data_IF_070269040186
#
_entry.id   IF_070269040186
#
_cell.length_a   1.000
_cell.length_b   1.000
_cell.length_c   1.000
_cell.angle_alpha   90.00
_cell.angle_beta   90.00
_cell.angle_gamma   90.00
#
_symmetry.space_group_name_H-M   'P 1'
#
loop_
_entity.id
_entity.type
_entity.pdbx_description
1 polymer ?
#
# COMPACT_ATOMS: atom_id res chain seq x y z
N UNK A 1 14.14 -0.20 10.72
CA UNK A 1 13.99 -0.24 9.27
C UNK A 1 13.41 0.26 8.29
N UNK A 2 13.35 0.51 6.86
CA UNK A 2 12.53 0.56 6.49
C UNK A 2 12.87 -0.09 4.54
N UNK A 3 11.90 0.35 3.75
CA UNK A 3 12.55 0.13 2.27
C UNK A 3 13.10 -1.88 1.89
N UNK A 4 11.88 -2.78 2.77
CA UNK A 4 11.63 -3.67 2.54
C UNK A 4 10.76 -4.23 1.24
N UNK A 5 9.79 -3.12 0.79
CA UNK A 5 9.46 -3.77 -0.25
C UNK A 5 9.35 -1.91 -1.25
N UNK A 6 9.44 -1.87 -2.51
CA UNK A 6 9.82 -0.63 -3.38
C UNK A 6 8.51 -0.22 -3.71
N UNK A 7 8.31 1.07 -3.53
CA UNK A 7 6.74 1.64 -3.61
C UNK A 7 6.54 1.89 -5.12
N UNK A 8 7.00 1.18 -6.24
CA UNK A 8 7.41 1.04 -7.60
C UNK A 8 7.42 -0.16 -8.18
N UNK A 9 7.34 -1.32 -6.91
CA UNK A 9 7.15 -2.55 -7.35
C UNK A 9 6.17 -2.89 -8.20
N UNK A 10 4.92 -2.72 -8.08
CA UNK A 10 3.47 -2.98 -9.10
C UNK A 10 3.23 -2.13 -9.89
N UNK A 11 2.19 -2.33 -10.71
CA UNK A 11 1.24 -1.65 -11.73
C UNK A 11 0.71 -0.42 -10.97
N UNK A 12 0.77 -0.08 -9.54
CA UNK A 12 -0.13 1.04 -9.07
C UNK A 12 0.93 1.35 -8.06
N UNK A 13 0.87 2.31 -7.53
CA UNK A 13 1.55 3.22 -5.86
C UNK A 13 0.69 2.01 -4.89
N UNK A 14 1.73 2.04 -4.01
CA UNK A 14 1.27 1.26 -2.91
C UNK A 14 0.55 -0.24 -2.78
N UNK A 15 0.86 -0.70 -5.12
CA UNK A 15 0.62 -2.18 -4.51
C UNK A 15 1.42 -2.86 -4.66
N UNK A 16 1.66 -4.11 -4.78
CA UNK A 16 3.06 -4.81 -5.29
C UNK A 16 2.09 -6.22 -5.79
N UNK A 17 2.91 -6.55 -7.25
CA UNK A 17 2.51 -7.21 -8.16
C UNK A 17 2.22 -9.17 -7.41
N UNK A 18 3.23 -9.08 -6.44
CA UNK A 18 2.89 -10.49 -5.86
C UNK A 18 1.55 -10.34 -5.13
N UNK A 19 0.73 -9.69 -4.23
CA UNK A 19 -0.25 -9.48 -3.34
C UNK A 19 -1.72 -9.53 -4.34
N UNK A 20 -2.42 -10.16 -3.94
CA UNK A 20 -3.92 -10.03 -4.59
C UNK A 20 -4.25 -8.49 -5.23
N UNK A 21 -5.18 -8.35 -6.45
CA UNK A 21 -5.45 -6.89 -6.84
C UNK A 21 -6.68 -6.21 -5.30
N UNK A 22 -7.05 -6.65 -4.71
CA UNK A 22 -7.47 -6.05 -3.29
C UNK A 22 -6.82 -5.69 -1.98
N UNK A 23 -5.73 -5.86 -2.22
CA UNK A 23 -4.41 -6.20 -1.02
C UNK A 23 -3.43 -4.93 -1.18
N UNK A 24 -3.38 -3.94 -0.46
CA UNK A 24 -2.52 -2.27 -0.72
C UNK A 24 -1.39 -2.51 0.79
N UNK A 25 -0.28 -1.58 0.83
CA UNK A 25 0.09 -1.69 1.60
C UNK A 25 0.81 -0.47 1.88
N UNK A 26 1.02 0.13 3.04
CA UNK A 26 0.96 1.02 3.12
C UNK A 26 1.62 2.13 4.61
N UNK A 27 2.95 1.48 5.09
CA UNK A 27 3.50 1.60 6.32
C UNK A 27 5.64 1.40 5.76
N UNK A 28 6.21 1.59 6.62
CA UNK A 28 7.64 1.64 6.37
C UNK A 28 8.29 1.18 5.72
N UNK A 29 7.78 -0.24 5.17
CA UNK A 29 8.15 -1.20 3.84
C UNK A 29 8.46 -0.29 2.49
N UNK A 30 7.58 0.35 2.25
CA UNK A 30 7.01 1.24 1.03
C UNK A 30 8.89 2.28 1.13
N UNK A 31 9.03 3.06 2.64
CA UNK A 31 9.77 4.47 2.43
C UNK A 31 11.36 3.92 1.67
N UNK A 32 12.21 4.18 0.68
CA UNK A 32 13.21 3.56 0.10
C UNK A 32 14.27 3.53 0.91
N UNK A 33 14.40 4.10 2.35
CA UNK A 33 15.31 4.18 2.95
C UNK A 33 15.13 4.26 4.11
N UNK A 34 15.47 4.42 5.66
CA UNK A 34 15.19 5.08 7.49
C UNK A 34 14.94 6.37 7.14
N UNK A 35 13.94 7.12 7.22
CA UNK A 35 14.11 8.78 6.96
C UNK A 35 14.84 9.53 7.85
N UNK A 36 15.86 8.93 8.97
CA UNK A 36 16.34 9.90 9.85
C UNK A 36 15.08 10.48 10.86
N UNK A 37 14.11 10.17 10.89
CA UNK A 37 13.23 11.41 11.70
C UNK A 37 12.17 10.36 11.93
N UNK A 38 11.21 10.48 12.91
CA UNK A 38 10.13 9.58 13.15
C UNK A 38 8.79 9.69 12.02
N UNK A 39 8.81 8.78 11.28
CA UNK A 39 7.96 8.53 9.77
C UNK A 39 6.94 8.66 9.91
N UNK A 40 6.04 8.69 11.32
CA UNK A 40 4.81 8.58 11.32
C UNK A 40 3.84 9.18 10.63
N UNK A 41 4.15 10.16 10.30
CA UNK A 41 3.18 11.52 9.62
C UNK A 41 3.12 11.13 7.82
N UNK A 42 4.35 10.59 7.57
CA UNK A 42 4.19 10.29 6.46
C UNK A 42 3.66 8.84 6.23
N UNK A 43 3.49 7.83 7.48
CA UNK A 43 2.96 6.73 6.87
C UNK A 43 1.37 6.60 7.16
N UNK A 44 1.31 7.83 7.95
CA UNK A 44 -0.16 8.01 8.20
C UNK A 44 -0.89 8.63 6.76
N UNK A 45 -0.23 9.53 5.75
CA UNK A 45 -0.64 9.90 5.19
C UNK A 45 -0.88 9.22 3.46
N UNK A 46 0.12 8.52 3.76
CA UNK A 46 0.50 7.02 2.78
C UNK A 46 -1.30 6.03 2.90
N UNK A 47 -1.44 5.63 4.35
CA UNK A 47 -2.25 5.12 4.60
C UNK A 47 -3.55 5.72 4.52
N UNK A 48 -3.66 6.95 4.62
CA UNK A 48 -4.91 7.80 4.12
C UNK A 48 -5.25 7.81 2.23
N UNK A 49 -4.03 7.90 1.75
CA UNK A 49 -4.00 7.88 0.51
C UNK A 49 -4.57 6.52 -0.34
N UNK A 50 -4.27 5.00 0.19
CA UNK A 50 -4.82 3.73 -0.05
C UNK A 50 -6.04 3.58 0.47
N UNK A 51 -6.78 4.45 1.63
CA UNK A 51 -8.17 3.87 1.88
C UNK A 51 -8.68 4.68 0.69
N UNK A 52 -8.45 5.84 -0.07
CA UNK A 52 -8.92 6.80 -0.80
C UNK A 52 -8.89 5.89 -2.27
N UNK A 53 -7.71 5.37 -2.34
CA UNK A 53 -7.73 4.33 -4.00
C UNK A 53 -8.53 3.15 -3.45
N UNK A 54 -8.60 2.29 -2.39
CA UNK A 54 -9.61 1.16 -1.94
C UNK A 54 -11.12 1.43 -2.05
N UNK A 55 -11.39 2.54 -2.03
CA UNK A 55 -12.74 2.64 -1.96
C UNK A 55 -13.35 3.07 -2.88
N UNK A 56 -12.51 3.67 -3.88
CA UNK A 56 -12.85 3.78 -5.44
C UNK A 56 -12.62 2.54 -6.26
N UNK A 57 -11.88 1.71 -5.66
CA UNK A 57 -11.22 0.45 -6.69
C UNK A 57 -12.32 -0.98 -5.71
N UNK A 58 -13.66 -0.58 -5.14
CA UNK A 58 -14.73 -1.56 -4.90
C UNK A 58 -15.66 -1.97 -5.98
N UNK A 59 -14.84 -2.89 -6.96
CA UNK A 59 -15.63 -3.62 -8.06
C UNK A 59 -16.42 -5.04 -6.77
N UNK A 60 -17.18 -5.28 -7.10
CA UNK A 60 -18.00 -6.48 -6.57
C UNK A 60 -17.29 -7.67 -6.99
N UNK A 61 -16.88 -8.24 -6.17
CA UNK A 61 -16.39 -9.68 -6.48
C UNK A 61 -17.58 -10.29 -6.26
N UNK A 62 -19.07 -10.70 -7.29
CA UNK A 62 -19.58 -11.98 -7.53
C UNK A 62 -19.07 -13.48 -7.17
N UNK A 63 -19.11 -13.91 -6.06
CA UNK A 63 -18.88 -15.02 -5.71
C UNK A 63 -17.72 -15.14 -4.89
N UNK A 64 -17.75 -15.12 -3.85
CA UNK A 64 -17.24 -15.93 -2.16
C UNK A 64 -17.71 -17.04 -2.15
N UNK A 65 -17.66 -18.22 -2.26
CA UNK A 65 -18.21 -19.39 -2.35
C UNK A 65 -16.81 -20.18 -1.96
N UNK A 66 -16.70 -19.86 -0.70
CA UNK A 66 -16.28 -20.72 0.48
C UNK A 66 -17.11 -21.18 1.72
#
# INVERSE_FOLDING_TARGET
PGGSLPVAAGPSPFHDARLPSNVWVADASLLPEALGRPPMLTIMAMAKRVARLADGSSTSHPGALF
#
